data_IF_218640790495
#
_entry.id   IF_218640790495
#
_cell.length_a   1.000
_cell.length_b   1.000
_cell.length_c   1.000
_cell.angle_alpha   90.00
_cell.angle_beta   90.00
_cell.angle_gamma   90.00
#
_symmetry.space_group_name_H-M   'P 1'
#
loop_
_entity.id
_entity.type
_entity.pdbx_description
1 polymer ?
#
# COMPACT_ATOMS: atom_id res chain seq x y z
N UNK A 1 38.85 -3.78 -17.21
CA UNK A 1 37.64 -2.71 -18.47
C UNK A 1 36.25 -2.56 -17.51
N UNK A 2 35.95 -1.81 -16.77
CA UNK A 2 34.33 -1.08 -16.43
C UNK A 2 33.63 -1.22 -16.90
N UNK A 3 32.94 -2.05 -17.34
CA UNK A 3 31.81 -1.57 -18.58
C UNK A 3 31.03 -0.90 -17.27
N UNK A 4 30.60 0.38 -18.38
CA UNK A 4 29.56 1.21 -17.96
C UNK A 4 28.26 0.70 -18.24
N UNK A 5 27.67 0.23 -16.97
CA UNK A 5 26.54 0.05 -16.93
C UNK A 5 25.40 1.35 -17.15
N UNK A 6 24.57 1.35 -18.45
CA UNK A 6 23.91 2.26 -18.92
C UNK A 6 23.41 2.13 -17.05
N UNK A 7 22.75 3.66 -16.44
CA UNK A 7 21.58 3.89 -15.82
C UNK A 7 20.58 3.65 -16.10
N UNK A 8 19.61 2.78 -15.89
CA UNK A 8 18.36 2.58 -15.98
C UNK A 8 16.94 3.70 -15.24
N UNK A 9 17.81 4.50 -14.51
CA UNK A 9 17.10 5.48 -13.63
C UNK A 9 17.36 7.11 -14.77
N UNK A 10 15.46 7.05 -15.46
CA UNK A 10 15.42 8.22 -16.54
C UNK A 10 14.87 9.26 -15.97
N UNK A 11 15.59 10.69 -16.75
CA UNK A 11 14.62 12.41 -16.04
C UNK A 11 13.11 11.97 -15.72
N UNK A 12 12.82 11.17 -16.16
CA UNK A 12 10.78 10.99 -16.29
C UNK A 12 10.55 10.00 -15.05
N UNK A 13 11.39 9.20 -14.71
CA UNK A 13 11.67 8.36 -13.38
C UNK A 13 11.56 9.19 -12.00
N UNK A 14 13.12 10.10 -12.18
CA UNK A 14 12.87 11.38 -10.92
C UNK A 14 11.91 12.11 -11.29
N UNK A 15 11.27 12.73 -12.16
CA UNK A 15 9.89 13.98 -12.01
C UNK A 15 9.17 13.02 -11.46
N UNK A 16 8.87 11.36 -11.15
CA UNK A 16 7.64 11.05 -10.82
C UNK A 16 8.00 11.34 -9.09
N UNK A 17 8.71 11.62 -8.62
CA UNK A 17 9.08 12.01 -7.20
C UNK A 17 8.05 13.20 -6.87
N UNK A 18 7.27 13.18 -5.78
CA UNK A 18 6.52 14.02 -5.38
C UNK A 18 5.21 13.70 -6.17
N UNK A 19 5.18 12.78 -6.78
CA UNK A 19 3.80 12.78 -7.52
C UNK A 19 2.72 12.40 -6.70
N UNK A 20 1.52 12.49 -6.73
CA UNK A 20 0.56 11.81 -5.51
C UNK A 20 -0.65 11.22 -6.64
N UNK A 21 -0.99 9.70 -6.42
CA UNK A 21 -2.49 9.44 -6.76
C UNK A 21 -3.47 10.20 -5.95
N UNK A 22 -4.62 10.39 -6.53
CA UNK A 22 -5.72 10.97 -5.96
C UNK A 22 -5.76 10.49 -4.56
N UNK A 23 -6.71 11.64 -3.43
CA UNK A 23 -7.10 11.08 -2.62
C UNK A 23 -7.92 10.31 -2.72
N UNK A 24 -8.41 9.42 -2.05
CA UNK A 24 -9.87 8.71 -1.83
C UNK A 24 -9.93 7.90 -0.84
N UNK A 25 -12.04 8.51 -0.35
CA UNK A 25 -12.44 7.84 0.78
C UNK A 25 -12.00 5.87 0.57
N UNK A 26 -11.81 5.23 1.40
CA UNK A 26 -12.14 3.85 1.82
C UNK A 26 -12.90 3.46 1.18
N UNK A 27 -13.28 1.86 1.39
CA UNK A 27 -15.28 1.34 0.50
C UNK A 27 -15.74 1.35 1.97
N UNK A 28 -15.23 1.27 3.31
CA UNK A 28 -16.21 1.24 4.66
C UNK A 28 -15.83 2.40 5.35
N UNK A 29 -16.00 1.59 6.96
CA UNK A 29 -15.88 2.19 7.73
C UNK A 29 -15.61 1.50 8.99
N UNK A 30 -14.76 1.87 10.23
CA UNK A 30 -14.30 0.85 11.01
C UNK A 30 -15.52 0.41 11.69
N UNK A 31 -15.69 -0.87 11.25
CA UNK A 31 -16.82 -1.36 12.16
C UNK A 31 -16.66 -3.14 13.13
N UNK A 32 -17.33 -3.45 13.73
CA UNK A 32 -16.83 -4.75 14.46
C UNK A 32 -16.53 -5.85 13.49
N UNK A 33 -16.96 -5.92 12.07
CA UNK A 33 -16.84 -7.12 11.05
C UNK A 33 -15.25 -6.92 10.91
N UNK A 34 -14.63 -4.94 10.38
CA UNK A 34 -13.48 -5.11 10.10
C UNK A 34 -12.41 -5.35 11.25
N UNK A 35 -12.99 -4.98 12.56
CA UNK A 35 -11.97 -5.59 13.58
C UNK A 35 -12.08 -6.49 13.82
N UNK A 36 -13.00 -7.83 13.47
CA UNK A 36 -12.46 -9.12 13.90
C UNK A 36 -12.15 -9.74 12.49
N UNK A 37 -12.22 -9.72 11.43
CA UNK A 37 -11.56 -10.35 10.17
C UNK A 37 -10.02 -9.68 10.62
N UNK A 38 -9.12 -8.45 10.70
CA UNK A 38 -8.13 -7.97 10.88
C UNK A 38 -7.34 -8.79 12.12
N UNK A 39 -8.18 -8.62 13.36
CA UNK A 39 -7.72 -9.07 14.29
C UNK A 39 -7.44 -10.76 14.33
N UNK A 40 -8.23 -11.19 13.42
CA UNK A 40 -8.09 -12.96 12.98
C UNK A 40 -6.92 -13.22 12.21
N UNK A 41 -6.76 -12.32 10.64
CA UNK A 41 -5.83 -12.38 10.06
C UNK A 41 -4.41 -11.89 10.40
N UNK A 42 -4.48 -11.57 11.42
CA UNK A 42 -2.55 -11.53 12.12
C UNK A 42 -2.90 -11.84 13.33
N UNK A 43 -3.71 -13.12 13.77
CA UNK A 43 -3.60 -13.47 14.69
C UNK A 43 -3.51 -12.78 16.56
N UNK A 44 -4.04 -11.71 16.15
CA UNK A 44 -3.81 -10.56 17.43
C UNK A 44 -5.12 -11.06 18.64
N UNK A 45 -4.55 -11.76 19.65
CA UNK A 45 -5.34 -11.85 20.94
C UNK A 45 -5.93 -10.49 21.53
N UNK A 46 -5.57 -9.75 21.47
CA UNK A 46 -5.51 -8.64 22.74
C UNK A 46 -7.15 -8.62 22.92
N UNK A 47 -7.55 -8.67 24.69
CA UNK A 47 -8.60 -8.96 24.18
C UNK A 47 -9.90 -7.76 24.69
N UNK A 48 -8.96 -6.49 24.27
CA UNK A 48 -9.28 -5.12 23.90
C UNK A 48 -10.71 -4.80 22.50
N UNK A 49 -9.87 -5.88 21.88
CA UNK A 49 -10.88 -5.85 20.63
C UNK A 49 -11.84 -6.94 20.63
N UNK A 50 -12.28 -7.70 21.71
CA UNK A 50 -12.87 -9.13 21.31
C UNK A 50 -13.95 -8.63 22.75
N UNK A 51 -13.55 -8.47 23.92
CA UNK A 51 -14.32 -8.41 25.04
C UNK A 51 -14.70 -7.07 25.23
N UNK A 52 -16.11 -6.34 24.82
CA UNK A 52 -16.85 -5.12 25.37
C UNK A 52 -16.87 -4.92 26.74
N UNK A 53 -16.61 -5.71 27.46
CA UNK A 53 -17.84 -5.26 29.13
C UNK A 53 -15.62 -5.04 29.59
N UNK A 54 -14.57 -5.66 29.36
CA UNK A 54 -13.06 -5.37 29.59
C UNK A 54 -12.98 -4.25 28.75
N UNK A 55 -13.51 -3.99 27.67
CA UNK A 55 -12.67 -3.05 26.66
C UNK A 55 -13.73 -1.54 27.43
N UNK A 56 -15.01 -1.48 27.69
CA UNK A 56 -15.83 -0.81 28.10
C UNK A 56 -15.31 0.03 29.84
N UNK A 57 -14.49 -1.24 30.61
CA UNK A 57 -13.70 -0.75 31.77
C UNK A 57 -12.42 -0.22 31.99
N UNK A 58 -11.72 -0.54 30.25
CA UNK A 58 -10.51 -0.11 30.04
C UNK A 58 -10.29 1.90 29.94
N UNK A 59 -9.22 2.20 30.27
CA UNK A 59 -9.14 3.99 29.85
C UNK A 59 -9.28 3.73 28.26
N UNK A 60 -9.79 2.92 27.71
CA UNK A 60 -10.24 3.26 25.87
C UNK A 60 -12.18 3.61 25.87
N UNK A 61 -12.48 2.79 27.11
CA UNK A 61 -13.83 3.06 27.29
C UNK A 61 -14.89 2.32 26.03
N UNK A 62 -14.28 1.17 25.32
CA UNK A 62 -14.65 0.64 24.61
C UNK A 62 -13.95 -0.35 23.52
N UNK A 63 -14.51 -0.93 22.79
CA UNK A 63 -13.37 -1.53 22.07
C UNK A 63 -12.22 -0.76 21.28
N UNK A 64 -10.83 -1.29 21.84
CA UNK A 64 -9.56 -0.29 20.53
C UNK A 64 -9.36 -1.27 19.00
N UNK A 65 -9.03 -0.40 18.24
CA UNK A 65 -8.95 -0.64 17.08
C UNK A 65 -7.49 -0.49 16.74
N UNK A 66 -6.75 -1.89 16.33
CA UNK A 66 -5.17 -1.86 15.41
C UNK A 66 -4.93 -0.68 14.58
N UNK A 67 -3.93 -0.08 15.21
CA UNK A 67 -3.40 0.99 14.73
C UNK A 67 -3.53 0.65 12.99
N UNK A 68 -3.40 -0.33 12.14
CA UNK A 68 -3.02 -0.86 11.31
C UNK A 68 -3.95 -1.01 10.59
N UNK A 69 -5.30 -1.25 10.94
CA UNK A 69 -6.45 -1.47 10.38
C UNK A 69 -6.89 -0.86 8.89
N UNK A 70 -6.62 0.45 9.17
CA UNK A 70 -6.91 1.48 7.75
C UNK A 70 -6.81 1.16 6.78
N UNK A 71 -5.29 0.50 6.81
CA UNK A 71 -4.69 -0.04 5.71
C UNK A 71 -5.00 -1.32 5.21
N UNK A 72 -6.32 -1.66 6.19
CA UNK A 72 -7.09 -3.16 5.35
C UNK A 72 -7.90 -2.84 4.06
N UNK A 73 -8.74 -1.44 5.29
CA UNK A 73 -10.21 -1.20 4.31
C UNK A 73 -9.81 -0.27 3.53
N UNK A 74 -8.83 0.20 3.23
CA UNK A 74 -8.58 0.48 2.03
C UNK A 74 -7.95 -0.42 0.87
N UNK A 75 -8.27 -1.85 1.18
CA UNK A 75 -7.17 -2.78 0.03
C UNK A 75 -9.12 -3.23 -0.71
N UNK A 76 -9.65 -3.04 -0.37
CA UNK A 76 -11.06 -3.50 -0.79
C UNK A 76 -11.40 -2.75 -2.60
N UNK A 77 -11.89 -3.45 -3.41
CA UNK A 77 -12.50 -3.42 -4.61
C UNK A 77 -13.95 -2.57 -4.46
N UNK A 78 -14.64 -1.89 -5.72
CA UNK A 78 -16.00 -2.23 -6.23
C UNK A 78 -15.87 -3.71 -7.17
N UNK A 79 -16.63 -4.15 -7.39
CA UNK A 79 -16.75 -5.40 -7.75
C UNK A 79 -17.18 -5.06 -9.57
N UNK A 80 -17.45 -3.95 -9.16
CA UNK A 80 -17.70 -3.58 -11.19
C UNK A 80 -16.01 -3.28 -11.46
N UNK A 81 -15.65 -3.38 -11.35
CA UNK A 81 -14.49 -2.73 -12.40
C UNK A 81 -13.76 -4.35 -12.85
N UNK A 82 -13.53 -4.12 -14.47
CA UNK A 82 -12.72 -5.07 -14.84
C UNK A 82 -11.52 -5.52 -14.47
N UNK A 83 -11.50 -6.51 -14.22
CA UNK A 83 -9.91 -7.17 -13.92
C UNK A 83 -9.30 -6.69 -14.74
N UNK A 84 -7.90 -6.39 -14.93
CA UNK A 84 -6.98 -6.06 -15.71
C UNK A 84 -5.89 -7.17 -16.00
N UNK A 85 -6.04 -7.76 -14.62
CA UNK A 85 -5.37 -9.09 -14.67
C UNK A 85 -5.94 -10.14 -16.17
N UNK A 86 -7.46 -10.29 -16.53
CA UNK A 86 -7.35 -11.43 -17.38
C UNK A 86 -7.32 -10.77 -18.69
N UNK A 87 -7.04 -9.10 -18.80
CA UNK A 87 -6.32 -8.53 -20.03
C UNK A 87 -5.04 -9.23 -20.30
N UNK A 88 -4.18 -9.34 -19.30
CA UNK A 88 -2.49 -9.16 -19.11
C UNK A 88 -2.46 -10.97 -19.24
N UNK A 89 -3.59 -11.59 -18.56
CA UNK A 89 -2.95 -13.35 -18.64
C UNK A 89 -3.78 -14.02 -19.83
N UNK A 90 -4.05 -13.19 -20.63
CA UNK A 90 -4.86 -13.67 -22.34
C UNK A 90 -3.71 -13.08 -22.93
N UNK A 91 -2.95 -12.32 -22.71
CA UNK A 91 -2.03 -11.92 -23.74
C UNK A 91 -0.34 -12.20 -23.13
N UNK A 92 -0.47 -12.82 -21.90
CA UNK A 92 0.98 -13.74 -21.72
C UNK A 92 0.65 -14.02 -20.99
N UNK A 93 0.12 -15.29 -20.79
CA UNK A 93 -0.17 -16.38 -19.58
C UNK A 93 1.20 -16.77 -18.70
N UNK A 94 2.74 -16.49 -19.13
CA UNK A 94 3.69 -16.54 -18.37
C UNK A 94 3.99 -15.39 -17.63
N UNK A 95 3.39 -14.65 -17.95
CA UNK A 95 3.47 -13.06 -17.28
C UNK A 95 3.09 -13.32 -14.93
N UNK A 96 3.89 -13.19 -14.70
CA UNK A 96 4.29 -13.53 -13.50
C UNK A 96 3.30 -12.29 -12.70
N UNK A 97 2.96 -11.19 -14.09
CA UNK A 97 2.36 -9.72 -13.33
C UNK A 97 1.50 -9.61 -12.54
N UNK A 98 0.51 -10.37 -12.17
CA UNK A 98 -0.09 -10.35 -10.95
C UNK A 98 0.27 -9.61 -9.80
N UNK A 99 1.77 -10.69 -9.45
CA UNK A 99 2.47 -10.16 -8.24
C UNK A 99 3.50 -9.05 -8.94
N UNK A 100 3.91 -8.64 -9.76
CA UNK A 100 4.73 -7.52 -10.30
C UNK A 100 3.80 -6.43 -11.01
N UNK A 101 2.85 -6.13 -11.45
CA UNK A 101 2.25 -5.38 -11.93
C UNK A 101 1.84 -4.30 -11.22
N UNK A 102 1.73 -4.55 -10.01
CA UNK A 102 0.82 -3.55 -8.95
C UNK A 102 -0.28 -4.35 -8.79
N UNK A 103 -0.43 -5.25 -9.20
CA UNK A 103 -2.43 -5.80 -8.91
C UNK A 103 -3.50 -5.15 -10.25
N UNK A 104 -3.65 -6.27 -11.32
CA UNK A 104 -4.34 -5.74 -12.65
C UNK A 104 -5.47 -5.25 -11.75
N UNK A 105 -5.73 -6.25 -10.29
CA UNK A 105 -7.41 -6.01 -9.54
C UNK A 105 -7.39 -5.04 -8.97
N UNK A 106 -6.53 -3.94 -8.83
CA UNK A 106 -6.85 -2.68 -7.87
C UNK A 106 -7.75 -1.75 -8.65
N UNK A 107 -8.66 -1.06 -8.25
CA UNK A 107 -9.14 0.39 -8.26
C UNK A 107 -8.29 1.02 -8.50
N UNK A 108 -7.86 1.72 -10.20
CA UNK A 108 -6.77 3.01 -10.81
C UNK A 108 -7.17 4.44 -9.96
N UNK A 109 -8.52 4.38 -8.84
CA UNK A 109 -8.41 5.37 -7.91
C UNK A 109 -7.30 5.12 -6.83
N UNK A 110 -6.86 6.17 -6.32
CA UNK A 110 -6.10 6.31 -5.45
C UNK A 110 -4.33 5.44 -5.37
N UNK A 111 -4.41 5.24 -7.03
CA UNK A 111 -2.85 4.88 -7.20
C UNK A 111 -2.17 5.57 -7.62
N UNK A 112 -0.65 5.37 -7.38
CA UNK A 112 -0.05 6.31 -8.00
C UNK A 112 0.58 6.17 -9.47
N UNK A 113 0.68 7.30 -10.14
CA UNK A 113 1.20 7.26 -11.82
C UNK A 113 2.40 6.29 -12.49
N UNK A 114 2.15 5.64 -12.84
CA UNK A 114 2.64 4.26 -13.21
C UNK A 114 4.21 4.74 -13.51
N UNK A 115 5.16 4.16 -12.99
CA UNK A 115 6.84 4.24 -13.40
C UNK A 115 6.63 4.17 -14.92
N UNK A 116 7.25 4.66 -15.58
CA UNK A 116 7.97 4.36 -16.78
C UNK A 116 8.71 3.64 -17.25
N UNK A 117 8.78 2.34 -16.52
CA UNK A 117 9.56 1.33 -16.24
C UNK A 117 10.26 0.85 -18.36
N UNK A 118 11.39 0.44 -17.96
CA UNK A 118 12.26 0.23 -19.17
C UNK A 118 11.55 -1.57 -19.73
N UNK A 119 10.97 -1.83 -20.65
CA UNK A 119 10.56 -3.25 -20.92
C UNK A 119 11.28 -4.47 -20.17
N UNK A 120 12.30 -4.21 -19.86
CA UNK A 120 13.49 -6.02 -19.26
C UNK A 120 12.91 -5.82 -17.85
N UNK A 121 12.81 -4.73 -17.23
CA UNK A 121 12.31 -4.55 -15.79
C UNK A 121 10.65 -4.99 -15.71
N UNK A 122 11.09 -5.84 -15.32
CA UNK A 122 9.88 -7.14 -14.86
C UNK A 122 9.02 -7.42 -13.70
N UNK A 123 10.07 -7.27 -12.81
CA UNK A 123 9.99 -7.96 -11.59
C UNK A 123 9.70 -6.79 -10.83
N UNK A 124 8.60 -6.60 -9.78
CA UNK A 124 8.13 -6.08 -8.49
C UNK A 124 8.19 -6.91 -6.99
N UNK A 125 9.62 -6.62 -6.37
CA UNK A 125 9.65 -7.17 -5.17
C UNK A 125 8.93 -6.33 -4.24
N UNK A 126 8.41 -6.68 -2.91
CA UNK A 126 8.24 -6.02 -2.05
C UNK A 126 9.50 -5.74 -0.67
N UNK A 127 9.89 -4.51 -0.76
CA UNK A 127 10.96 -4.15 0.11
C UNK A 127 11.41 -4.20 1.48
N UNK A 128 10.10 -3.72 1.95
CA UNK A 128 9.25 -3.83 3.49
C UNK A 128 8.04 -2.32 3.49
N UNK A 129 7.93 -1.75 4.55
CA UNK A 129 7.18 -1.18 4.75
C UNK A 129 7.61 -0.73 6.17
N UNK A 130 7.85 0.95 6.63
CA UNK A 130 8.21 1.59 7.67
C UNK A 130 6.28 2.13 8.10
N UNK A 131 6.07 2.12 9.28
CA UNK A 131 4.83 2.80 9.54
C UNK A 131 5.17 3.52 11.16
N UNK A 132 4.55 4.89 10.69
CA UNK A 132 4.50 5.77 12.14
C UNK A 132 2.79 6.14 11.87
N UNK A 133 2.54 5.86 13.53
CA UNK A 133 1.21 6.02 14.09
C UNK A 133 1.44 7.08 14.69
N UNK A 134 0.19 7.67 14.06
CA UNK A 134 -0.25 9.13 15.02
C UNK A 134 -1.17 9.18 15.79
N UNK A 135 -2.25 8.21 15.38
CA UNK A 135 -3.27 7.82 16.69
C UNK A 135 -3.85 6.86 16.11
N UNK A 136 -4.51 6.48 17.05
CA UNK A 136 -5.58 5.19 17.27
C UNK A 136 -7.00 5.31 16.03
N UNK A 137 -7.07 4.48 15.36
CA UNK A 137 -8.76 4.56 14.34
C UNK A 137 -9.55 4.41 15.48
N UNK A 138 -11.23 4.59 15.59
CA UNK A 138 -11.88 4.69 16.23
C UNK A 138 -13.02 4.04 15.69
N UNK A 139 -13.75 2.89 16.46
CA UNK A 139 -14.95 2.57 15.75
C UNK A 139 -15.61 3.54 15.42
N UNK A 140 -16.59 3.34 14.25
CA UNK A 140 -17.54 4.19 13.67
C UNK A 140 -16.32 5.18 12.05
N UNK A 141 -14.98 5.24 12.39
CA UNK A 141 -14.16 6.62 11.42
C UNK A 141 -14.24 5.89 10.12
N UNK A 142 -14.57 6.78 9.16
CA UNK A 142 -14.37 6.63 7.50
C UNK A 142 -12.98 7.03 7.02
N UNK A 143 -12.56 6.43 6.83
CA UNK A 143 -10.68 6.43 6.06
C UNK A 143 -10.79 7.05 5.09
N UNK A 144 -9.73 7.87 4.54
CA UNK A 144 -9.59 8.44 3.64
C UNK A 144 -7.75 8.27 3.59
N UNK A 145 -7.69 8.36 2.05
CA UNK A 145 -6.09 7.83 2.30
C UNK A 145 -5.76 8.42 0.56
N UNK A 146 -4.19 9.20 0.69
CA UNK A 146 -3.45 9.33 -0.74
C UNK A 146 -2.27 8.97 -0.50
N UNK A 147 -1.36 8.42 -1.63
CA UNK A 147 -0.02 7.64 -1.85
C UNK A 147 0.91 9.09 -2.42
N UNK A 148 1.99 9.15 -2.53
CA UNK A 148 3.18 9.49 -2.95
C UNK A 148 4.26 9.36 -3.17
N UNK A 149 5.05 9.57 -4.25
CA UNK A 149 6.07 8.98 -4.17
C UNK A 149 7.23 9.65 -3.74
N UNK A 150 7.69 9.02 -2.51
CA UNK A 150 9.01 9.60 -1.85
C UNK A 150 10.15 9.53 -2.07
N UNK A 151 10.93 8.81 -3.06
CA UNK A 151 12.27 8.54 -3.22
C UNK A 151 12.43 7.60 -4.89
N UNK A 152 12.84 7.52 -5.52
CA UNK A 152 13.15 6.77 -6.86
C UNK A 152 14.49 6.81 -6.74
N UNK A 153 15.63 5.47 -7.05
CA UNK A 153 16.70 5.91 -6.59
C UNK A 153 17.48 4.58 -7.50
N UNK A 154 18.54 4.38 -7.92
CA UNK A 154 19.12 3.17 -8.67
C UNK A 154 20.48 2.60 -7.51
N UNK A 155 19.91 1.13 -7.41
CA UNK A 155 21.10 1.00 -6.63
C UNK A 155 21.77 -0.76 -8.24
N UNK A 156 22.86 -0.65 -7.71
CA UNK A 156 23.54 -2.09 -8.26
C UNK A 156 23.62 -3.10 -7.23
N UNK A 157 23.13 -4.19 -8.08
CA UNK A 157 22.90 -5.90 -7.28
C UNK A 157 23.83 -6.35 -6.71
N UNK A 158 23.94 -7.05 -5.82
CA UNK A 158 25.33 -8.35 -5.80
C UNK A 158 25.99 -8.90 -7.68
N UNK A 159 24.94 -9.27 -8.32
CA UNK A 159 25.23 -9.15 -9.69
C UNK A 159 25.69 -8.62 -10.63
N UNK A 160 25.55 -7.57 -9.98
CA UNK A 160 26.11 -6.46 -10.65
C UNK A 160 25.19 -5.40 -11.58
N UNK A 161 24.05 -5.98 -11.78
CA UNK A 161 22.86 -5.33 -12.52
C UNK A 161 21.99 -4.92 -11.59
N UNK A 162 21.81 -3.41 -12.86
CA UNK A 162 21.30 -2.54 -11.85
C UNK A 162 19.71 -2.75 -11.71
N UNK A 163 19.41 -2.29 -10.55
CA UNK A 163 17.27 -2.33 -10.34
C UNK A 163 17.64 -0.57 -10.00
N UNK A 164 15.82 -0.96 -9.88
CA UNK A 164 15.66 0.38 -8.99
C UNK A 164 14.47 -0.12 -7.56
N UNK A 165 14.41 1.05 -7.14
CA UNK A 165 14.52 1.19 -5.92
C UNK A 165 13.30 2.31 -5.40
N UNK A 166 12.02 2.20 -5.51
CA UNK A 166 10.96 3.07 -5.28
C UNK A 166 10.35 3.16 -4.52
N UNK A 167 10.88 4.55 -3.29
CA UNK A 167 9.50 4.54 -2.15
C UNK A 167 8.48 5.56 -2.37
N UNK A 168 7.48 5.17 -1.66
CA UNK A 168 5.91 5.46 -1.51
C UNK A 168 5.74 5.76 -0.42
N UNK A 169 4.99 6.94 0.09
CA UNK A 169 4.25 6.83 1.47
C UNK A 169 2.74 7.18 1.36
N UNK A 170 1.83 6.34 1.78
CA UNK A 170 0.47 6.22 1.82
C UNK A 170 -0.09 7.09 3.31
N UNK A 171 -0.33 8.26 3.09
CA UNK A 171 -0.79 8.67 4.64
C UNK A 171 -2.27 8.64 4.45
N UNK A 172 -3.20 7.73 5.68
CA UNK A 172 -4.28 7.44 5.97
C UNK A 172 -5.02 8.69 7.18
N UNK A 173 -6.07 8.84 6.95
CA UNK A 173 -7.16 10.01 7.47
C UNK A 173 -8.15 9.37 8.32
N UNK A 174 -9.02 9.76 9.72
CA UNK A 174 -10.11 10.17 9.54
C UNK A 174 -11.07 11.04 9.11
N UNK A 175 -12.29 11.05 9.19
CA UNK A 175 -13.13 12.34 8.74
C UNK A 175 -13.30 13.28 9.15
N UNK A 176 -13.21 13.84 10.24
CA UNK A 176 -12.07 15.31 10.92
C UNK A 176 -10.54 15.49 9.91
N UNK A 177 -10.00 14.43 9.41
CA UNK A 177 -9.07 15.10 8.67
C UNK A 177 -7.57 14.93 9.57
N UNK A 178 -7.73 14.47 11.00
CA UNK A 178 -6.95 13.89 11.68
C UNK A 178 -5.82 12.67 11.39
N UNK A 179 -4.65 12.69 10.88
CA UNK A 179 -3.61 11.30 10.66
C UNK A 179 -3.78 10.67 11.46
N UNK A 180 -4.54 9.45 11.04
CA UNK A 180 -3.86 8.26 11.76
C UNK A 180 -2.54 7.25 11.78
N UNK A 181 -2.08 6.92 10.21
CA UNK A 181 -0.71 6.55 10.29
C UNK A 181 -0.53 6.82 9.20
N UNK A 182 0.92 6.82 8.66
CA UNK A 182 1.68 6.75 7.34
C UNK A 182 2.62 5.50 7.67
N UNK A 183 2.29 5.25 6.02
CA UNK A 183 3.04 3.45 5.71
C UNK A 183 4.48 3.71 4.97
N UNK A 184 5.17 3.74 4.65
CA UNK A 184 6.38 4.13 3.68
C UNK A 184 6.20 2.93 3.39
N UNK A 185 6.49 2.54 2.04
CA UNK A 185 6.36 1.13 1.33
C UNK A 185 7.96 1.41 0.30
N UNK A 186 8.56 0.30 0.12
CA UNK A 186 9.44 0.20 -0.66
C UNK A 186 9.06 -0.75 -1.51
N UNK A 187 9.18 -0.66 -2.63
CA UNK A 187 8.94 -1.69 -3.90
C UNK A 187 10.28 -1.89 -4.74
N UNK A 188 11.10 -2.66 -5.24
CA UNK A 188 12.29 -2.90 -5.80
C UNK A 188 11.27 -3.49 -6.84
N UNK A 189 12.28 -2.69 -8.48
CA UNK A 189 12.23 -3.34 -9.64
C UNK A 189 13.04 -3.80 -9.99
N UNK A 190 12.62 -4.31 -11.00
CA UNK A 190 13.99 -5.85 -11.69
C UNK A 190 14.01 -6.16 -12.38
#
# INVERSE_FOLDING_TARGET
MTQKTNSILTPDMKAMVGKTGEKVDAWGVVDEEYLRRFAQAIPDWDPLYWDKDLAQKSKFKGLTVPPLLPTYIVTRRALSEKDQMDEVMVQDPMNDGGMNSGGGTRSQKGMLPRLPLPPHIKRHLHGGDDVEVHQYPRMGDKITFQRKYTSIQERIGGDGKPFLVARSETTYWNQKGEVLCKVGTIDIRR
#
